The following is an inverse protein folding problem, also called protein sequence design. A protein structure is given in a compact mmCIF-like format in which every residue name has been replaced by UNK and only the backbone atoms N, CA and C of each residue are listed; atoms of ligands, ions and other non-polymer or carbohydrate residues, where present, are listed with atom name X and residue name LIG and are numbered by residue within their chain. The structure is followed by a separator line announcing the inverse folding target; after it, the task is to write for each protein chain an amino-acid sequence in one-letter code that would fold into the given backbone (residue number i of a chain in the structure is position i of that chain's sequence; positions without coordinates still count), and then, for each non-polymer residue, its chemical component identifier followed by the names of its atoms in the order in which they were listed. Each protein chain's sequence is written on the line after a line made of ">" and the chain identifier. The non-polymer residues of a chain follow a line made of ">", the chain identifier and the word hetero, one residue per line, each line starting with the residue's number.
data_IF_848993890715
#
_entry.id   IF_848993890715
#
_cell.length_a   1.000
_cell.length_b   1.000
_cell.length_c   1.000
_cell.angle_alpha   90.00
_cell.angle_beta   90.00
_cell.angle_gamma   90.00
#
_symmetry.space_group_name_H-M   'P 1'
#
loop_
_entity.id
_entity.type
_entity.pdbx_description
1 polymer ?
#
# COMPACT_ATOMS: atom_id res chain seq x y z
N UNK A 1 10.21 -16.24 10.56
CA UNK A 1 8.94 -15.34 11.17
C UNK A 1 9.66 -14.08 12.21
N UNK A 2 9.04 -13.11 11.08
CA UNK A 2 9.53 -11.85 11.29
C UNK A 2 8.45 -11.77 12.70
N UNK A 3 9.12 -11.04 13.71
CA UNK A 3 8.41 -10.75 14.91
C UNK A 3 7.22 -10.05 15.00
N UNK A 4 5.95 -10.60 14.78
CA UNK A 4 4.38 -9.41 15.10
C UNK A 4 4.65 -8.36 15.82
N UNK A 5 5.52 -7.41 16.05
CA UNK A 5 5.52 -6.77 16.74
C UNK A 5 4.68 -5.72 16.00
N UNK A 6 4.06 -5.41 16.36
CA UNK A 6 2.57 -4.82 15.86
C UNK A 6 2.98 -3.03 16.27
N UNK A 7 3.78 -2.47 15.18
CA UNK A 7 4.18 -1.19 14.90
C UNK A 7 3.33 -0.28 15.69
N UNK A 8 4.04 0.71 16.90
CA UNK A 8 2.53 1.42 18.03
C UNK A 8 2.29 2.71 17.45
N UNK A 9 1.48 2.60 16.24
CA UNK A 9 1.18 3.89 15.26
C UNK A 9 -0.75 4.05 15.59
N UNK A 10 -0.82 4.93 16.31
CA UNK A 10 -0.25 5.71 16.87
C UNK A 10 0.40 5.91 17.68
N UNK A 11 1.96 5.77 18.42
CA UNK A 11 2.67 5.96 19.12
C UNK A 11 2.40 6.96 21.04
N UNK A 12 1.35 5.55 21.50
CA UNK A 12 0.77 6.02 22.88
C UNK A 12 2.06 6.56 23.71
N UNK A 13 3.10 6.08 23.81
CA UNK A 13 4.20 6.34 24.78
C UNK A 13 4.59 8.25 24.87
N UNK A 14 4.17 8.65 23.58
CA UNK A 14 4.31 10.13 23.33
C UNK A 14 3.73 11.13 24.54
N UNK A 15 2.25 10.79 24.51
CA UNK A 15 1.46 11.58 25.49
C UNK A 15 1.46 11.53 26.72
N UNK A 16 1.39 10.08 27.13
CA UNK A 16 2.23 9.68 28.31
C UNK A 16 3.20 10.56 28.52
N UNK A 17 4.34 10.19 28.11
CA UNK A 17 5.27 11.31 28.24
C UNK A 17 5.32 12.51 28.52
N UNK A 18 3.87 13.02 27.54
CA UNK A 18 4.05 14.52 27.89
C UNK A 18 3.20 14.77 29.23
N UNK A 19 2.34 13.58 29.91
CA UNK A 19 1.33 13.78 31.02
C UNK A 19 2.62 13.79 32.37
N UNK A 20 3.58 12.46 32.06
CA UNK A 20 4.61 12.41 33.13
C UNK A 20 5.71 13.84 33.50
N UNK A 21 5.80 14.45 32.44
CA UNK A 21 6.86 15.75 31.98
C UNK A 21 5.63 16.99 32.93
N UNK A 22 4.66 16.70 32.94
CA UNK A 22 3.91 18.24 34.03
C UNK A 22 4.34 17.62 35.22
N UNK A 23 4.85 16.55 36.05
CA UNK A 23 4.83 16.82 37.28
C UNK A 23 5.99 16.59 37.29
N UNK A 24 6.64 17.67 36.77
CA UNK A 24 8.29 17.72 37.15
C UNK A 24 9.46 16.67 36.89
N UNK A 25 9.68 15.53 35.84
CA UNK A 25 10.22 14.82 35.79
C UNK A 25 11.54 14.78 34.63
N UNK A 26 12.76 14.78 34.73
CA UNK A 26 13.67 15.46 33.63
C UNK A 26 13.59 13.74 32.48
N UNK A 27 13.55 13.13 33.04
CA UNK A 27 13.97 11.88 31.86
C UNK A 27 12.64 11.29 30.90
N UNK A 28 11.60 12.26 30.84
CA UNK A 28 10.52 12.20 30.48
C UNK A 28 10.49 13.35 29.19
N UNK A 29 11.55 14.31 29.19
CA UNK A 29 11.27 15.28 28.25
C UNK A 29 12.28 14.47 27.00
N UNK A 30 13.45 14.20 27.84
CA UNK A 30 14.22 13.66 26.86
C UNK A 30 13.87 12.65 25.93
N UNK A 31 13.06 11.25 26.50
CA UNK A 31 11.94 10.52 25.98
C UNK A 31 11.04 10.86 24.70
N UNK A 32 10.74 11.90 25.38
CA UNK A 32 9.32 12.38 24.48
C UNK A 32 9.70 13.17 23.35
N UNK A 33 11.88 14.15 23.55
CA UNK A 33 12.06 14.52 22.29
C UNK A 33 12.68 13.59 21.17
N UNK A 34 13.16 12.73 22.05
CA UNK A 34 13.73 11.08 21.31
C UNK A 34 12.96 10.44 20.35
N UNK A 35 11.17 10.40 21.14
CA UNK A 35 10.39 9.69 20.42
C UNK A 35 9.84 10.71 18.92
N UNK A 36 9.88 12.30 19.61
CA UNK A 36 9.33 13.12 18.64
C UNK A 36 10.23 13.40 16.91
N UNK A 37 11.66 12.98 17.41
CA UNK A 37 12.93 12.87 15.99
C UNK A 37 12.46 12.00 15.48
N UNK A 38 12.52 10.78 15.98
CA UNK A 38 12.27 9.22 15.70
C UNK A 38 11.05 9.52 14.74
N UNK A 39 9.92 9.44 15.18
CA UNK A 39 8.93 9.76 14.12
C UNK A 39 8.49 10.70 13.17
N UNK A 40 9.18 11.97 13.05
CA UNK A 40 9.43 13.05 12.49
C UNK A 40 8.54 14.11 12.84
N UNK A 41 7.77 14.24 13.52
CA UNK A 41 6.37 15.06 14.39
C UNK A 41 6.38 15.84 14.17
N UNK A 42 6.39 17.11 13.29
CA UNK A 42 6.75 18.67 13.63
C UNK A 42 5.84 18.87 13.96
N UNK A 43 4.59 18.36 13.31
CA UNK A 43 3.17 19.24 13.94
C UNK A 43 2.64 18.74 15.21
N UNK A 44 3.25 18.17 15.82
CA UNK A 44 2.75 17.37 17.10
C UNK A 44 4.14 18.34 18.29
N UNK A 45 5.15 18.72 17.73
CA UNK A 45 6.11 19.59 18.47
C UNK A 45 5.55 20.93 18.37
N UNK A 46 5.39 21.22 17.44
CA UNK A 46 4.47 22.79 17.23
C UNK A 46 3.06 22.79 18.59
N UNK A 47 2.19 21.89 18.33
CA UNK A 47 1.19 21.53 19.41
C UNK A 47 1.35 21.49 20.96
N UNK A 48 2.48 20.91 21.26
CA UNK A 48 2.79 20.70 22.67
C UNK A 48 3.69 22.10 23.01
N UNK A 49 4.62 22.72 22.05
CA UNK A 49 4.93 23.84 22.77
C UNK A 49 4.20 25.29 22.91
N UNK A 50 3.47 25.59 22.00
CA UNK A 50 2.12 26.07 21.90
C UNK A 50 0.89 25.83 23.37
N UNK A 51 0.59 24.73 23.42
CA UNK A 51 -0.29 24.45 24.25
C UNK A 51 0.73 24.28 25.87
N UNK A 52 1.21 23.83 26.17
CA UNK A 52 2.17 23.65 27.49
C UNK A 52 3.59 24.52 27.43
N UNK A 53 3.32 24.89 28.77
CA UNK A 53 4.54 25.99 29.38
C UNK A 53 5.88 25.21 29.48
N UNK A 54 5.77 23.57 29.49
CA UNK A 54 6.81 23.07 29.92
C UNK A 54 8.01 22.75 29.41
N UNK A 55 8.07 22.82 27.73
CA UNK A 55 9.29 22.55 26.81
C UNK A 55 9.56 23.79 26.19
N UNK A 56 10.75 25.06 25.75
CA UNK A 56 11.04 25.82 25.15
C UNK A 56 10.95 25.43 23.53
N UNK A 57 10.23 26.01 22.86
CA UNK A 57 10.66 26.27 21.38
C UNK A 57 11.83 26.08 20.85
N UNK A 58 12.59 25.11 20.29
CA UNK A 58 13.52 24.70 19.67
C UNK A 58 13.85 24.88 17.87
N UNK A 59 13.64 26.24 17.84
CA UNK A 59 13.21 26.84 16.07
C UNK A 59 14.25 25.85 15.61
N UNK A 60 15.53 25.40 16.11
CA UNK A 60 16.22 25.07 14.54
C UNK A 60 15.68 23.67 14.64
N UNK A 61 15.36 22.64 15.65
CA UNK A 61 14.42 21.40 15.66
C UNK A 61 13.74 21.63 14.87
N UNK A 62 12.43 22.47 15.13
CA UNK A 62 11.24 22.79 14.27
C UNK A 62 11.65 22.65 12.75
N UNK A 63 12.10 23.52 12.36
CA UNK A 63 12.68 23.85 10.80
C UNK A 63 13.59 22.43 10.46
N UNK A 64 14.20 21.75 10.84
CA UNK A 64 14.97 20.29 10.45
C UNK A 64 13.94 19.56 10.18
N UNK A 65 12.77 19.57 10.70
CA UNK A 65 12.09 18.34 11.30
C UNK A 65 10.83 18.57 10.18
N UNK A 66 10.30 19.92 10.14
CA UNK A 66 9.52 20.69 9.22
C UNK A 66 10.06 20.33 7.41
N UNK A 67 11.45 20.39 7.76
CA UNK A 67 12.24 20.23 6.04
C UNK A 67 11.83 18.94 5.81
N UNK A 68 12.26 17.82 6.87
CA UNK A 68 12.28 16.39 6.45
C UNK A 68 11.15 16.11 6.19
N UNK A 69 9.90 16.43 6.45
CA UNK A 69 8.70 16.14 6.72
C UNK A 69 8.16 16.47 5.08
N UNK A 70 8.58 17.82 4.43
CA UNK A 70 8.24 18.33 3.36
C UNK A 70 9.31 17.45 2.35
N UNK A 71 10.33 16.77 2.39
CA UNK A 71 10.94 16.61 1.68
C UNK A 71 10.46 14.76 1.30
N UNK A 72 9.92 14.46 2.46
CA UNK A 72 9.61 13.04 2.38
C UNK A 72 8.21 13.06 1.60
N UNK A 73 7.12 13.85 1.85
CA UNK A 73 5.87 14.21 1.16
C UNK A 73 6.16 14.61 -0.12
N UNK A 74 6.96 15.31 -0.44
CA UNK A 74 7.64 15.62 -1.87
C UNK A 74 7.82 14.34 -2.50
N UNK A 75 8.49 13.13 -1.80
CA UNK A 75 8.75 12.18 -2.79
C UNK A 75 7.55 11.12 -2.64
N UNK A 76 6.53 11.20 -1.69
CA UNK A 76 5.36 10.63 -1.96
C UNK A 76 4.32 11.08 -2.86
N UNK A 77 4.59 12.48 -3.17
CA UNK A 77 3.75 13.10 -3.99
C UNK A 77 3.66 12.90 -5.18
N UNK A 78 5.44 12.96 -5.48
CA UNK A 78 5.74 12.31 -6.82
C UNK A 78 5.57 10.96 -7.42
N UNK A 79 5.29 9.83 -6.34
CA UNK A 79 5.61 8.70 -6.08
C UNK A 79 3.54 8.57 -7.01
N UNK A 80 2.61 9.32 -5.99
CA UNK A 80 1.67 9.29 -6.80
C UNK A 80 1.16 9.84 -7.93
N UNK A 81 1.99 11.24 -8.28
CA UNK A 81 1.62 11.67 -9.42
C UNK A 81 2.14 10.48 -10.71
N UNK A 82 3.37 9.84 -10.19
CA UNK A 82 3.41 8.82 -11.28
C UNK A 82 2.38 7.56 -11.41
N UNK A 83 2.21 7.32 -10.84
CA UNK A 83 0.44 6.27 -10.30
C UNK A 83 -0.48 7.07 -11.09
N UNK A 84 -0.74 7.68 -11.09
CA UNK A 84 -2.03 8.63 -11.65
C UNK A 84 -1.79 8.97 -12.94
N UNK A 85 -0.68 9.30 -13.52
CA UNK A 85 -0.05 9.60 -15.08
C UNK A 85 -0.09 8.01 -15.53
N UNK A 86 0.37 7.09 -15.01
CA UNK A 86 0.25 5.69 -15.65
C UNK A 86 -1.07 5.26 -15.37
N UNK A 87 -1.69 4.95 -15.30
CA UNK A 87 -3.64 4.90 -14.88
C UNK A 87 -4.07 5.62 -16.08
N UNK A 88 -4.28 6.87 -15.79
CA UNK A 88 -4.77 7.91 -17.23
C UNK A 88 -4.05 7.15 -18.47
N UNK A 89 -3.36 7.15 -18.39
CA UNK A 89 -2.18 6.51 -19.98
C UNK A 89 -3.08 5.29 -20.36
N UNK A 90 -3.33 4.67 -19.69
CA UNK A 90 -4.01 3.07 -19.95
C UNK A 90 -5.31 3.37 -19.79
N UNK A 91 -6.28 4.15 -19.13
CA UNK A 91 -7.80 4.25 -19.88
C UNK A 91 -7.84 4.75 -21.11
N UNK A 92 -6.64 5.74 -21.41
CA UNK A 92 -7.02 6.35 -22.78
C UNK A 92 -6.66 5.06 -24.17
N UNK A 93 -5.59 4.21 -23.77
CA UNK A 93 -4.97 3.11 -24.50
C UNK A 93 -6.55 2.16 -24.28
N UNK A 94 -7.19 2.03 -23.80
CA UNK A 94 -8.35 1.04 -23.60
C UNK A 94 -9.52 1.60 -24.36
N UNK A 95 -10.23 2.89 -24.11
CA UNK A 95 -11.11 3.67 -25.11
C UNK A 95 -10.36 3.71 -26.42
N UNK A 96 -8.77 3.70 -27.23
CA UNK A 96 -8.87 3.79 -28.23
C UNK A 96 -8.26 2.51 -28.98
N UNK A 97 -8.69 1.40 -28.20
CA UNK A 97 -8.29 0.37 -28.77
C UNK A 97 -9.25 -0.88 -29.36
N UNK A 98 -9.76 -1.36 -30.29
CA UNK A 98 -10.81 -1.24 -31.26
C UNK A 98 -10.80 -3.29 -30.68
N UNK A 99 -10.18 -3.91 -30.58
CA UNK A 99 -9.79 -5.60 -30.35
C UNK A 99 -9.84 -5.85 -29.24
N UNK A 100 -10.97 -6.34 -28.53
CA UNK A 100 -11.46 -7.19 -26.93
C UNK A 100 -10.39 -7.96 -26.70
N UNK A 101 -9.49 -8.87 -27.30
CA UNK A 101 -8.05 -9.41 -26.82
C UNK A 101 -7.61 -8.20 -25.92
N UNK A 102 -6.43 -7.30 -27.22
CA UNK A 102 -5.52 -5.98 -26.51
C UNK A 102 -6.40 -5.01 -25.42
N UNK A 103 -7.77 -4.81 -25.55
CA UNK A 103 -8.80 -4.27 -24.38
C UNK A 103 -8.43 -5.21 -22.53
N UNK A 104 -8.63 -6.43 -23.18
CA UNK A 104 -8.29 -7.63 -21.58
C UNK A 104 -6.79 -7.48 -21.12
N UNK A 105 -5.49 -7.55 -22.49
CA UNK A 105 -4.34 -7.00 -21.74
C UNK A 105 -4.37 -5.85 -21.51
N UNK A 106 -4.63 -5.05 -21.46
CA UNK A 106 -5.08 -3.48 -21.01
C UNK A 106 -5.17 -3.39 -19.62
N UNK A 107 -6.50 -4.05 -19.27
CA UNK A 107 -7.47 -3.96 -18.04
C UNK A 107 -6.10 -5.41 -17.52
N UNK A 108 -5.23 -6.22 -17.75
CA UNK A 108 -4.50 -6.81 -16.89
C UNK A 108 -2.84 -6.37 -16.40
N UNK A 109 -2.86 -4.81 -17.66
CA UNK A 109 -2.22 -3.99 -16.85
C UNK A 109 -2.27 -2.97 -15.93
N UNK A 110 -3.28 -2.76 -15.94
CA UNK A 110 -4.10 -1.79 -15.17
C UNK A 110 -4.07 -2.71 -13.78
N UNK A 111 -4.19 -3.95 -13.71
CA UNK A 111 -4.44 -4.62 -12.31
C UNK A 111 -2.74 -4.59 -12.20
N UNK A 112 -1.92 -4.98 -12.91
CA UNK A 112 -0.33 -4.58 -12.18
C UNK A 112 -0.35 -3.68 -11.73
N UNK A 113 -0.43 -2.16 -12.34
CA UNK A 113 -0.39 -1.26 -11.44
C UNK A 113 -0.81 -1.31 -10.11
N UNK A 114 -2.28 -1.60 -9.92
CA UNK A 114 -2.97 -1.75 -8.74
C UNK A 114 -2.41 -2.23 -7.49
N UNK A 115 -1.96 -3.99 -8.14
CA UNK A 115 -0.68 -4.94 -7.35
C UNK A 115 0.28 -3.63 -6.93
N UNK A 116 1.20 -3.25 -8.06
CA UNK A 116 2.23 -2.65 -7.40
C UNK A 116 2.03 -1.56 -6.70
N UNK A 117 1.08 -0.38 -6.32
CA UNK A 117 0.86 0.46 -5.64
C UNK A 117 -0.14 0.17 -4.91
N UNK A 118 -0.81 -1.28 -4.43
CA UNK A 118 -1.20 -1.83 -3.25
C UNK A 118 -2.52 -1.11 -3.23
N UNK A 119 -3.10 -0.45 -4.47
CA UNK A 119 -4.33 -0.10 -4.63
C UNK A 119 -5.72 -0.59 -4.84
N UNK A 120 -6.18 -1.76 -3.25
CA UNK A 120 -7.14 -2.14 -3.61
C UNK A 120 -8.54 -1.93 -4.05
N UNK A 121 -9.09 -0.87 -4.53
CA UNK A 121 -10.06 -0.21 -4.47
C UNK A 121 -10.31 0.06 -6.60
N UNK A 122 -9.07 0.33 -6.57
CA UNK A 122 -8.13 0.30 -8.33
C UNK A 122 -8.68 -1.46 -8.34
N UNK A 123 -8.14 -1.95 -7.97
CA UNK A 123 -7.85 -3.71 -8.20
C UNK A 123 -9.05 -4.41 -8.14
N UNK A 124 -10.14 -4.24 -7.46
CA UNK A 124 -11.64 -4.49 -7.65
C UNK A 124 -12.39 -4.04 -8.95
N UNK A 125 -12.45 -2.71 -9.30
CA UNK A 125 -13.43 -1.78 -10.21
C UNK A 125 -12.07 -2.69 -11.63
N UNK A 126 -11.18 -3.19 -11.54
CA UNK A 126 -10.54 -3.61 -13.10
C UNK A 126 -10.33 -5.18 -12.86
N UNK A 127 -10.80 -5.90 -11.82
CA UNK A 127 -10.80 -7.17 -11.88
C UNK A 127 -12.78 -7.41 -12.16
N UNK A 128 -13.45 -6.94 -11.83
CA UNK A 128 -14.91 -6.86 -12.35
C UNK A 128 -15.15 -6.45 -13.87
N UNK A 129 -13.83 -5.45 -14.40
CA UNK A 129 -14.46 -5.14 -16.06
C UNK A 129 -13.91 -5.58 -16.80
N UNK A 130 -12.10 -6.79 -16.33
CA UNK A 130 -11.95 -7.54 -16.43
C UNK A 130 -13.19 -9.28 -16.38
N UNK A 131 -13.34 -9.57 -15.92
CA UNK A 131 -14.42 -10.17 -15.47
C UNK A 131 -15.36 -10.32 -16.52
N UNK A 132 -16.12 -8.79 -16.86
CA UNK A 132 -17.47 -8.37 -18.02
C UNK A 132 -16.34 -8.42 -19.24
N UNK A 133 -15.39 -7.82 -19.67
CA UNK A 133 -14.82 -8.21 -21.20
C UNK A 133 -14.90 -9.94 -21.13
N UNK A 134 -14.02 -10.67 -20.41
CA UNK A 134 -13.90 -12.42 -20.42
C UNK A 134 -14.97 -12.68 -21.08
N UNK A 135 -16.05 -12.57 -20.80
CA UNK A 135 -17.53 -13.09 -20.52
C UNK A 135 -17.77 -13.02 -21.78
N UNK A 136 -17.79 -11.55 -22.20
CA UNK A 136 -18.35 -11.40 -23.68
C UNK A 136 -17.21 -11.62 -24.86
N UNK A 137 -15.80 -12.07 -24.79
CA UNK A 137 -15.30 -13.06 -25.69
C UNK A 137 -14.09 -13.22 -25.42
N UNK A 138 -13.21 -13.27 -24.03
CA UNK A 138 -12.25 -13.62 -23.46
C UNK A 138 -11.81 -15.10 -24.23
N UNK A 139 -10.63 -15.48 -25.15
CA UNK A 139 -9.86 -16.72 -25.10
C UNK A 139 -9.45 -17.05 -23.70
N UNK A 140 -9.55 -18.83 -23.51
CA UNK A 140 -9.24 -19.49 -22.23
C UNK A 140 -7.74 -18.86 -21.53
N UNK A 141 -7.40 -19.05 -22.10
CA UNK A 141 -5.55 -18.27 -21.76
C UNK A 141 -5.62 -17.07 -21.14
N UNK A 142 -6.19 -16.38 -21.20
CA UNK A 142 -6.83 -14.81 -20.58
C UNK A 142 -7.73 -15.24 -19.50
N UNK A 143 -9.03 -16.12 -19.92
CA UNK A 143 -9.53 -16.26 -18.35
C UNK A 143 -8.50 -17.21 -16.89
N UNK A 144 -7.57 -17.97 -17.88
CA UNK A 144 -7.03 -18.62 -16.55
C UNK A 144 -5.91 -17.82 -16.17
N UNK A 145 -5.49 -16.40 -16.94
CA UNK A 145 -4.52 -15.29 -16.00
C UNK A 145 -5.72 -14.66 -15.30
N UNK A 146 -6.52 -14.10 -15.76
CA UNK A 146 -7.43 -13.70 -14.75
C UNK A 146 -7.87 -14.12 -13.69
N UNK A 147 -8.00 -15.76 -13.64
CA UNK A 147 -8.47 -16.51 -12.02
C UNK A 147 -6.80 -16.57 -10.96
N UNK A 148 -5.23 -15.89 -11.51
CA UNK A 148 -4.52 -15.64 -10.84
C UNK A 148 -4.29 -14.73 -10.31
N UNK A 149 -4.12 -13.52 -10.98
CA UNK A 149 -4.82 -11.92 -10.57
C UNK A 149 -5.90 -11.90 -9.81
N UNK A 150 -7.02 -12.47 -9.41
CA UNK A 150 -8.15 -12.44 -8.51
C UNK A 150 -7.66 -13.29 -7.33
N UNK A 151 -7.47 -14.66 -7.30
CA UNK A 151 -6.91 -15.19 -6.48
C UNK A 151 -5.83 -14.39 -5.39
N UNK A 152 -4.23 -14.00 -6.14
CA UNK A 152 -3.50 -13.14 -5.33
C UNK A 152 -4.36 -12.08 -4.92
N UNK A 153 -5.33 -11.25 -5.43
CA UNK A 153 -5.84 -10.05 -4.97
C UNK A 153 -6.88 -10.50 -3.60
N UNK A 154 -7.64 -11.75 -3.43
CA UNK A 154 -8.17 -11.94 -2.69
C UNK A 154 -7.43 -12.51 -1.23
N UNK A 155 -6.63 -13.17 -1.42
CA UNK A 155 -5.06 -13.90 -0.60
C UNK A 155 -4.82 -12.08 0.06
N UNK A 156 -5.00 -10.98 -0.77
CA UNK A 156 -4.16 -9.58 -0.12
C UNK A 156 -5.56 -9.13 0.82
N UNK A 157 -6.92 -9.29 0.14
CA UNK A 157 -7.98 -9.05 1.49
C UNK A 157 -8.14 -9.99 2.25
N UNK A 158 -7.29 -10.92 2.88
CA UNK A 158 -7.31 -12.36 3.62
C UNK A 158 -8.71 -12.84 3.56
N UNK A 159 -9.30 -13.23 2.25
CA UNK A 159 -10.24 -14.04 1.91
C UNK A 159 -9.56 -15.87 1.64
N UNK A 160 -9.11 -16.45 2.29
CA UNK A 160 -8.02 -16.99 2.09
C UNK A 160 -8.61 -18.37 1.10
N UNK A 161 -10.01 -18.67 1.88
CA UNK A 161 -11.03 -19.90 1.74
C UNK A 161 -10.91 -20.01 -0.23
N UNK A 162 -11.37 -18.69 -0.66
CA UNK A 162 -12.02 -18.34 -1.85
C UNK A 162 -10.36 -17.99 -2.40
N UNK A 163 -9.75 -17.51 -2.10
CA UNK A 163 -8.29 -17.45 -2.86
C UNK A 163 -7.67 -18.59 -3.12
N UNK A 164 -7.57 -19.72 -2.25
CA UNK A 164 -6.71 -20.64 -2.15
C UNK A 164 -7.76 -21.83 -3.16
N UNK A 165 -8.81 -21.94 -3.13
CA UNK A 165 -9.58 -22.67 -4.34
C UNK A 165 -9.60 -22.14 -5.55
N UNK A 166 -9.24 -20.39 -5.89
CA UNK A 166 -9.07 -20.67 -7.17
C UNK A 166 -7.19 -20.52 -7.19
N UNK A 167 -6.33 -20.58 -6.64
CA UNK A 167 -5.08 -20.89 -6.71
C UNK A 167 -4.44 -22.70 -7.17
N UNK A 168 -5.51 -23.73 -6.54
CA UNK A 168 -5.53 -24.75 -7.16
C UNK A 168 -5.97 -24.98 -8.04
N UNK A 169 -6.95 -24.48 -8.72
CA UNK A 169 -7.53 -24.45 -9.62
C UNK A 169 -6.50 -24.16 -11.23
N UNK A 170 -5.72 -23.21 -10.67
CA UNK A 170 -5.23 -22.27 -11.75
C UNK A 170 -3.87 -23.20 -11.97
N UNK A 171 -3.33 -23.96 -10.89
CA UNK A 171 -2.17 -24.67 -10.26
C UNK A 171 -1.46 -25.34 -11.88
N UNK A 172 -2.22 -26.18 -12.90
CA UNK A 172 -1.80 -27.09 -13.50
C UNK A 172 -1.73 -26.77 -14.60
N UNK A 173 -2.50 -24.58 -14.69
CA UNK A 173 -2.67 -24.12 -16.32
C UNK A 173 -1.48 -22.63 -15.91
N UNK A 174 -0.42 -22.58 -14.99
CA UNK A 174 0.27 -21.63 -14.57
C UNK A 174 0.77 -21.04 -15.46
N UNK A 175 0.71 -19.73 -16.11
CA UNK A 175 0.96 -18.73 -17.25
C UNK A 175 1.02 -16.93 -16.77
N UNK A 176 1.48 -17.09 -15.58
CA UNK A 176 1.02 -15.20 -15.34
C UNK A 176 2.67 -15.32 -14.67
N UNK A 177 3.61 -15.79 -15.39
CA UNK A 177 4.88 -15.09 -14.79
C UNK A 177 5.57 -13.89 -14.76
N UNK A 178 4.88 -12.58 -14.92
CA UNK A 178 4.61 -11.30 -15.17
C UNK A 178 4.08 -10.79 -13.46
N UNK A 179 3.23 -11.55 -12.55
CA UNK A 179 3.17 -11.45 -11.62
C UNK A 179 4.02 -11.89 -10.29
N UNK A 180 4.61 -12.95 -10.57
CA UNK A 180 5.15 -14.16 -9.24
C UNK A 180 5.84 -15.41 -10.24
N UNK A 181 6.80 -16.00 -9.51
CA UNK A 181 7.57 -16.85 -9.38
C UNK A 181 6.74 -17.84 -9.53
N UNK A 182 6.59 -18.76 -10.31
CA UNK A 182 6.01 -20.39 -10.59
C UNK A 182 6.39 -21.47 -8.93
N UNK A 183 7.34 -21.04 -8.32
CA UNK A 183 8.04 -21.82 -7.17
C UNK A 183 7.33 -21.12 -6.46
N UNK A 184 7.00 -19.57 -6.18
CA UNK A 184 6.56 -18.59 -5.19
C UNK A 184 4.64 -19.19 -5.37
N UNK A 185 4.39 -19.22 -6.51
CA UNK A 185 3.07 -19.43 -6.82
C UNK A 185 2.49 -20.94 -6.17
N UNK A 186 3.65 -22.03 -6.16
CA UNK A 186 3.00 -23.67 -5.78
C UNK A 186 3.31 -22.93 -4.15
N UNK A 187 3.99 -22.33 -3.45
CA UNK A 187 4.81 -22.38 -2.15
C UNK A 187 3.21 -21.42 -1.28
N UNK A 188 2.44 -20.40 -2.30
CA UNK A 188 1.16 -19.95 -1.92
C UNK A 188 -0.34 -20.95 -1.96
N UNK A 189 0.07 -22.34 -3.06
CA UNK A 189 -1.28 -22.89 -2.87
C UNK A 189 -1.23 -24.06 -1.77
N UNK A 190 0.45 -24.13 -1.43
CA UNK A 190 0.23 -25.10 -0.18
C UNK A 190 0.42 -24.68 1.04
N UNK A 191 0.10 -22.92 1.21
CA UNK A 191 0.09 -22.46 2.42
C UNK A 191 -1.01 -22.06 2.96
N UNK A 192 -2.11 -21.97 1.74
CA UNK A 192 -3.75 -21.48 1.68
C UNK A 192 -4.53 -22.29 1.11
#
# INVERSE_FOLDING_TARGET
>A
MADDTVLPIPNLALPQHLFVLKDRHAEASMKLLEGIQAGQMAPYYKSITSTSSVLSLDKALLESLEKANKDELKILDERLAEADRAVEVQKLALEKTPGLGLRIDIVLTLLRIGFFFGDHDLINTYVTKAEALIEEGGDWGRRNRLKKYNSLHLLSIRQFKRGGELLLDALSTFTATELISYHDFVALTVIF
#
